data_IF_564575096646
#
_entry.id   IF_564575096646
#
_cell.length_a   1.000
_cell.length_b   1.000
_cell.length_c   1.000
_cell.angle_alpha   90.00
_cell.angle_beta   90.00
_cell.angle_gamma   90.00
#
_symmetry.space_group_name_H-M   'P 1'
#
loop_
_entity.id
_entity.type
_entity.pdbx_description
1 polymer ?
#
# COMPACT_ATOMS: atom_id res chain seq x y z
N UNK A 1 20.00 13.59 -12.46
CA UNK A 1 19.92 12.73 -13.79
C UNK A 1 20.12 11.36 -12.13
N UNK A 2 19.12 9.95 -12.80
CA UNK A 2 19.24 8.70 -12.44
C UNK A 2 20.04 8.38 -13.18
N UNK A 3 21.38 7.61 -12.67
CA UNK A 3 21.64 6.55 -13.47
C UNK A 3 21.25 5.12 -13.93
N UNK A 4 21.23 4.40 -15.13
CA UNK A 4 20.90 3.41 -15.70
C UNK A 4 20.84 2.05 -14.56
N UNK A 5 21.78 2.02 -13.96
CA UNK A 5 21.83 0.53 -12.84
C UNK A 5 20.73 1.00 -11.75
N UNK A 6 20.98 2.34 -11.29
CA UNK A 6 19.99 2.86 -10.42
C UNK A 6 18.32 2.76 -11.00
N UNK A 7 18.14 3.47 -12.05
CA UNK A 7 16.91 2.82 -13.03
C UNK A 7 16.00 1.82 -12.80
N UNK A 8 17.38 0.48 -12.94
CA UNK A 8 17.40 -0.59 -13.12
C UNK A 8 16.76 -1.41 -11.60
N UNK A 9 17.35 -0.92 -11.05
CA UNK A 9 17.34 -1.36 -9.47
C UNK A 9 15.68 -1.11 -8.94
N UNK A 10 15.62 0.74 -9.51
CA UNK A 10 14.08 0.77 -9.38
C UNK A 10 12.86 -0.24 -9.90
N UNK A 11 13.05 -0.78 -10.87
CA UNK A 11 12.39 -1.25 -11.93
C UNK A 11 12.20 -2.84 -11.37
N UNK A 12 13.17 -3.05 -10.98
CA UNK A 12 13.15 -4.39 -10.51
C UNK A 12 12.70 -4.53 -9.00
N UNK A 13 12.76 -3.74 -8.39
CA UNK A 13 12.16 -3.42 -6.69
C UNK A 13 10.94 -2.87 -6.71
N UNK A 14 10.58 -2.62 -7.52
CA UNK A 14 9.06 -1.95 -7.24
C UNK A 14 8.34 -2.52 -6.95
N UNK A 15 8.00 -3.92 -7.28
CA UNK A 15 7.55 -4.69 -7.22
C UNK A 15 7.65 -5.59 -5.35
N UNK A 16 8.32 -5.59 -5.47
CA UNK A 16 8.67 -6.26 -3.76
C UNK A 16 8.23 -4.81 -3.04
N UNK A 17 8.41 -3.97 -3.05
CA UNK A 17 8.51 -2.58 -2.06
C UNK A 17 6.96 -2.29 -1.92
N UNK A 18 6.24 -2.67 -3.39
CA UNK A 18 4.48 -2.71 -2.89
C UNK A 18 3.86 -4.02 -2.53
N UNK A 19 4.42 -5.11 -2.19
CA UNK A 19 4.06 -6.14 -1.94
C UNK A 19 4.71 -5.72 -0.61
N UNK A 20 5.58 -5.26 0.20
CA UNK A 20 5.47 -5.35 1.66
C UNK A 20 4.58 -4.52 2.12
N UNK A 21 4.42 -2.96 1.21
CA UNK A 21 2.84 -2.40 1.77
C UNK A 21 1.60 -3.16 1.50
N UNK A 22 1.21 -3.79 1.00
CA UNK A 22 0.35 -4.82 0.76
C UNK A 22 0.53 -5.51 1.83
N UNK A 23 1.15 -6.22 2.64
CA UNK A 23 1.41 -7.61 3.70
C UNK A 23 1.37 -6.18 4.94
N UNK A 24 1.79 -5.28 5.12
CA UNK A 24 1.56 -4.29 6.00
C UNK A 24 -0.56 -3.72 5.62
N UNK A 25 -0.59 -3.57 4.83
CA UNK A 25 -2.25 -3.06 4.74
C UNK A 25 -2.94 -4.51 4.98
N UNK A 26 -2.39 -6.00 5.08
CA UNK A 26 -3.48 -6.75 5.17
C UNK A 26 -3.60 -6.67 6.57
N UNK A 27 -2.13 -7.25 7.24
CA UNK A 27 -2.24 -7.07 8.29
C UNK A 27 -2.91 -5.83 9.63
N UNK A 28 -2.61 -4.90 8.79
CA UNK A 28 -3.47 -3.81 9.35
C UNK A 28 -5.24 -3.79 9.40
N UNK A 29 -5.15 -4.35 8.21
CA UNK A 29 -6.94 -4.99 8.21
C UNK A 29 -7.53 -5.83 9.34
N UNK A 30 -6.49 -6.88 9.84
CA UNK A 30 -6.68 -8.18 10.15
C UNK A 30 -6.96 -6.76 11.97
N UNK A 31 -5.98 -6.13 12.11
CA UNK A 31 -5.82 -5.60 13.85
C UNK A 31 -6.94 -5.14 13.58
N UNK A 32 -8.16 -4.14 12.72
CA UNK A 32 -9.29 -3.36 12.87
C UNK A 32 -10.01 -4.18 13.27
N UNK A 33 -10.32 -5.58 12.25
CA UNK A 33 -10.99 -6.59 12.38
C UNK A 33 -11.04 -6.97 14.19
N UNK A 34 -9.99 -7.43 14.37
CA UNK A 34 -9.71 -7.84 16.04
C UNK A 34 -10.05 -6.79 17.13
N UNK A 35 -9.86 -5.74 16.52
CA UNK A 35 -10.04 -4.72 17.48
C UNK A 35 -11.89 -3.72 17.72
N UNK A 36 -12.38 -4.39 16.72
CA UNK A 36 -13.96 -4.54 16.78
C UNK A 36 -14.12 -5.62 17.67
N UNK A 37 -14.08 -6.77 17.67
CA UNK A 37 -14.11 -7.79 18.47
C UNK A 37 -14.59 -9.03 17.71
N UNK A 38 -14.23 -9.03 16.13
CA UNK A 38 -13.95 -9.91 15.33
C UNK A 38 -14.06 -11.23 15.50
N UNK A 39 -14.79 -12.13 15.44
CA UNK A 39 -14.44 -13.74 15.96
C UNK A 39 -13.02 -14.13 14.61
N UNK A 40 -13.04 -13.49 13.82
CA UNK A 40 -12.32 -13.95 12.05
C UNK A 40 -11.17 -13.27 12.48
N UNK A 41 -10.96 -12.68 13.02
CA UNK A 41 -9.53 -12.37 13.50
C UNK A 41 -8.54 -13.56 13.89
N UNK A 42 -8.23 -14.39 13.32
CA UNK A 42 -7.45 -15.98 13.52
C UNK A 42 -6.23 -16.01 13.03
N UNK A 43 -5.12 -17.14 13.27
CA UNK A 43 -3.85 -17.48 12.40
C UNK A 43 -4.13 -18.07 11.36
N UNK A 44 -5.32 -18.19 11.07
CA UNK A 44 -5.71 -19.10 9.80
C UNK A 44 -6.84 -18.31 8.81
N UNK A 45 -7.00 -17.14 9.27
CA UNK A 45 -7.66 -16.02 8.74
C UNK A 45 -6.78 -16.04 6.96
N UNK A 46 -7.32 -16.35 5.58
CA UNK A 46 -7.00 -16.35 4.50
C UNK A 46 -6.28 -15.10 3.91
N UNK A 47 -6.35 -13.98 4.45
CA UNK A 47 -5.69 -12.59 3.86
C UNK A 47 -4.31 -13.10 4.98
N UNK A 48 -4.29 -13.76 6.31
CA UNK A 48 -2.88 -13.83 6.76
C UNK A 48 -2.31 -14.33 6.41
N UNK A 49 -3.09 -15.83 5.84
CA UNK A 49 -2.13 -16.88 4.84
C UNK A 49 -1.40 -16.00 3.63
N UNK A 50 -2.25 -15.26 2.48
CA UNK A 50 -1.48 -14.76 1.87
C UNK A 50 -0.71 -13.55 1.94
N UNK A 51 -0.35 -12.94 3.47
CA UNK A 51 0.36 -11.96 3.82
C UNK A 51 1.42 -12.97 3.74
N UNK A 52 1.15 -13.96 4.48
CA UNK A 52 2.84 -14.37 5.06
C UNK A 52 3.43 -15.46 3.41
N UNK A 53 2.75 -15.68 2.73
CA UNK A 53 2.97 -15.73 1.40
C UNK A 53 3.90 -15.21 0.26
N UNK A 54 2.89 -13.44 0.33
CA UNK A 54 3.63 -12.76 -0.35
C UNK A 54 4.53 -11.84 0.28
N UNK A 55 5.03 -11.84 1.75
CA UNK A 55 6.12 -11.49 2.43
C UNK A 55 7.51 -12.74 2.10
N UNK A 56 7.12 -13.80 2.19
CA UNK A 56 8.18 -14.64 1.77
C UNK A 56 8.47 -14.54 0.62
N UNK A 57 8.13 -14.35 -0.66
CA UNK A 57 8.05 -13.76 -1.61
C UNK A 57 9.11 -12.28 -1.94
N UNK A 58 8.51 -11.31 -1.32
CA UNK A 58 9.02 -9.98 -1.40
C UNK A 58 10.57 -10.23 -0.48
N UNK A 59 10.32 -10.77 0.63
CA UNK A 59 11.91 -10.94 1.70
C UNK A 59 12.67 -11.84 0.48
N UNK A 60 12.26 -12.92 -0.74
CA UNK A 60 13.25 -13.25 -1.12
C UNK A 60 13.88 -12.60 -1.83
N UNK A 61 13.19 -11.63 -2.95
CA UNK A 61 13.42 -10.96 -3.81
C UNK A 61 14.17 -9.59 -3.50
N UNK A 62 14.18 -9.33 -2.49
CA UNK A 62 14.72 -8.09 -1.42
C UNK A 62 16.12 -8.64 -1.27
N UNK A 63 15.94 -10.16 -0.43
CA UNK A 63 17.65 -10.73 -0.50
C UNK A 63 18.88 -11.13 -2.22
N UNK A 64 17.88 -11.21 -2.99
CA UNK A 64 18.73 -11.03 -4.06
C UNK A 64 18.97 -9.84 -4.87
N UNK A 65 18.56 -8.84 -4.67
CA UNK A 65 18.38 -7.47 -4.91
C UNK A 65 20.17 -6.99 -4.73
N UNK A 66 20.52 -6.26 -5.65
CA UNK A 66 21.62 -5.60 -5.31
C UNK A 66 21.36 -3.79 -5.80
N UNK A 67 21.56 -3.18 -4.71
CA UNK A 67 21.42 -2.16 -4.42
C UNK A 67 22.79 -0.79 -5.15
N UNK A 68 22.50 -0.24 -6.09
CA UNK A 68 23.49 0.52 -6.36
C UNK A 68 24.06 1.83 -5.28
N UNK A 69 25.01 2.55 -5.29
CA UNK A 69 25.51 3.08 -3.84
C UNK A 69 24.54 4.24 -3.71
N UNK A 70 23.69 4.64 -4.76
CA UNK A 70 22.52 5.97 -4.62
C UNK A 70 21.44 5.24 -3.95
N UNK A 71 21.20 3.48 -4.53
CA UNK A 71 19.77 3.01 -3.94
C UNK A 71 20.09 2.51 -2.55
N UNK A 72 21.34 2.70 -2.20
CA UNK A 72 21.71 1.84 -0.89
C UNK A 72 20.57 2.10 0.36
N UNK A 73 20.38 3.62 0.69
CA UNK A 73 19.85 4.03 1.67
C UNK A 73 18.48 3.73 1.57
N UNK A 74 17.69 3.39 0.50
CA UNK A 74 16.78 3.00 0.25
C UNK A 74 16.36 1.47 0.50
N UNK A 75 17.32 0.75 -0.03
CA UNK A 75 17.23 -0.77 0.39
C UNK A 75 17.32 -1.34 1.72
N UNK A 76 18.04 -0.22 2.47
CA UNK A 76 18.45 -0.11 4.08
C UNK A 76 17.29 -0.54 4.86
N UNK A 77 16.35 0.87 4.22
CA UNK A 77 15.58 1.33 5.09
C UNK A 77 14.20 -0.13 4.37
N UNK A 78 14.28 -0.83 3.42
CA UNK A 78 13.34 -1.74 2.97
C UNK A 78 13.65 -3.11 3.91
N UNK A 79 15.21 -3.36 4.04
CA UNK A 79 15.67 -4.13 4.84
C UNK A 79 14.97 -4.69 6.31
N UNK A 80 15.15 -3.16 6.87
CA UNK A 80 14.30 -2.70 7.82
C UNK A 80 12.66 -3.20 8.15
N UNK A 81 12.41 -2.56 7.27
CA UNK A 81 10.70 -2.48 6.99
C UNK A 81 10.45 -3.95 7.04
N UNK A 82 11.14 -4.78 6.05
CA UNK A 82 11.26 -6.14 6.04
C UNK A 82 11.23 -7.03 7.87
N UNK A 83 12.17 -6.80 8.34
CA UNK A 83 12.36 -7.18 9.78
C UNK A 83 11.08 -7.00 10.43
N UNK A 84 10.86 -5.55 10.31
CA UNK A 84 9.60 -5.24 11.27
C UNK A 84 8.38 -6.18 11.39
N UNK A 85 8.10 -6.04 9.70
CA UNK A 85 6.78 -6.74 9.46
C UNK A 85 6.73 -8.27 9.72
N UNK A 86 8.19 -8.63 9.39
CA UNK A 86 8.25 -10.22 9.49
C UNK A 86 8.11 -10.54 11.16
N UNK A 87 8.65 -9.70 11.95
CA UNK A 87 8.30 -9.87 13.33
C UNK A 87 6.59 -9.71 13.67
N UNK A 88 6.24 -8.20 13.64
CA UNK A 88 4.55 -8.41 13.53
C UNK A 88 4.02 -9.53 12.68
N UNK A 89 4.53 -10.46 11.51
CA UNK A 89 3.94 -11.80 11.50
C UNK A 89 4.00 -12.87 11.67
N UNK A 90 4.87 -12.97 12.92
CA UNK A 90 5.39 -13.93 13.78
C UNK A 90 4.87 -13.74 14.71
N UNK A 91 3.95 -12.80 14.74
CA UNK A 91 3.36 -12.66 16.60
C UNK A 91 1.72 -12.96 16.44
N UNK A 92 1.38 -13.13 15.01
CA UNK A 92 0.30 -13.64 14.98
C UNK A 92 0.17 -15.36 14.95
N UNK A 93 1.47 -15.87 14.91
CA UNK A 93 1.20 -17.39 15.06
C UNK A 93 0.64 -17.87 16.19
N UNK A 94 0.65 -17.19 17.51
CA UNK A 94 -0.59 -17.32 18.85
C UNK A 94 -1.84 -16.69 18.95
N UNK A 95 -1.78 -15.99 20.20
CA UNK A 95 -2.90 -15.63 21.00
C UNK A 95 -2.56 -14.45 19.96
N UNK A 96 -3.84 -13.70 19.51
CA UNK A 96 -3.64 -12.40 18.78
C UNK A 96 -3.72 -11.15 19.71
N UNK A 97 -2.61 -10.53 20.06
CA UNK A 97 -2.30 -10.03 20.90
C UNK A 97 -2.13 -8.17 20.09
N UNK A 98 -3.08 -7.34 20.04
CA UNK A 98 -3.15 -6.20 19.53
C UNK A 98 -1.77 -5.39 19.39
N UNK A 99 -1.03 -5.42 20.78
CA UNK A 99 -0.33 -4.26 20.72
C UNK A 99 0.73 -4.64 20.51
N UNK A 100 1.18 -6.09 20.62
CA UNK A 100 2.97 -6.92 20.12
C UNK A 100 2.58 -7.23 18.76
N UNK A 101 1.15 -7.00 18.06
CA UNK A 101 1.44 -7.09 16.24
C UNK A 101 1.63 -5.49 15.62
N UNK A 102 0.53 -4.66 16.86
CA UNK A 102 1.16 -2.94 16.25
C UNK A 102 2.18 -2.52 16.21
N UNK A 103 3.36 -2.76 17.08
CA UNK A 103 3.87 -1.78 17.74
C UNK A 103 5.65 -2.21 16.01
N UNK A 104 5.35 -3.46 16.34
CA UNK A 104 6.29 -3.64 15.03
C UNK A 104 5.91 -3.50 13.43
N UNK A 105 4.49 -3.45 13.36
CA UNK A 105 4.22 -2.62 12.17
C UNK A 105 4.44 -1.46 11.54
N UNK A 106 4.27 -1.03 13.17
CA UNK A 106 3.70 0.76 13.03
C UNK A 106 5.40 1.11 12.60
N UNK A 107 6.27 0.26 13.32
CA UNK A 107 7.85 0.30 12.99
C UNK A 107 8.19 0.57 11.77
N UNK A 108 7.83 -0.94 10.83
CA UNK A 108 7.96 -1.15 9.62
C UNK A 108 7.15 -0.26 8.72
N UNK A 109 6.56 -0.20 8.71
CA UNK A 109 5.30 1.16 8.06
C UNK A 109 6.48 2.42 7.79
N UNK A 110 6.36 2.86 8.94
CA UNK A 110 7.59 4.19 9.40
C UNK A 110 8.80 4.17 8.02
N UNK A 111 9.39 2.53 8.41
CA UNK A 111 10.47 2.51 7.15
C UNK A 111 10.69 2.71 5.92
N UNK A 112 9.16 1.79 5.47
CA UNK A 112 8.67 1.80 4.24
C UNK A 112 8.84 3.47 3.72
N UNK A 113 8.08 4.21 4.58
CA UNK A 113 7.77 5.93 3.89
C UNK A 113 9.41 6.41 4.36
N UNK A 114 10.24 6.01 4.72
CA UNK A 114 11.58 6.42 4.98
C UNK A 114 12.09 5.78 4.06
N UNK A 115 12.00 4.71 3.15
CA UNK A 115 12.44 4.10 1.87
C UNK A 115 11.95 4.77 0.64
N UNK A 116 10.49 5.33 0.92
CA UNK A 116 10.75 5.88 -0.43
C UNK A 116 10.90 7.13 -0.87
N UNK A 117 11.49 8.22 0.44
CA UNK A 117 11.58 9.23 0.87
C UNK A 117 13.55 9.08 -0.11
N UNK A 118 14.07 8.18 0.40
CA UNK A 118 15.58 7.81 0.22
C UNK A 118 15.79 8.04 -1.74
N UNK A 119 14.77 7.68 -1.82
CA UNK A 119 15.15 7.22 -3.76
C UNK A 119 13.60 7.46 -4.54
N UNK A 120 13.92 8.63 -5.43
CA UNK A 120 12.69 8.86 -6.19
C UNK A 120 12.08 7.98 -6.88
N UNK A 121 10.79 7.30 -7.24
CA UNK A 121 10.20 6.14 -7.82
C UNK A 121 9.44 4.98 -7.23
N UNK A 122 9.20 5.57 -5.70
CA UNK A 122 9.01 4.68 -4.91
C UNK A 122 7.74 5.23 -4.21
N UNK A 123 6.51 4.98 -4.32
CA UNK A 123 5.10 5.68 -4.25
C UNK A 123 4.83 5.47 -2.79
N UNK A 124 4.67 6.11 -1.46
CA UNK A 124 4.31 5.94 -0.14
C UNK A 124 2.47 5.59 -0.53
N UNK A 125 2.40 4.90 0.24
CA UNK A 125 1.17 4.55 0.49
C UNK A 125 0.20 5.56 1.40
N UNK A 126 -0.49 6.47 0.89
CA UNK A 126 -1.32 7.85 1.49
C UNK A 126 -2.68 7.20 1.89
N UNK A 127 -2.55 6.79 3.61
CA UNK A 127 -4.05 6.47 3.62
C UNK A 127 -4.85 7.11 3.59
N UNK A 128 -4.79 8.38 3.70
CA UNK A 128 -5.56 10.02 3.66
C UNK A 128 -5.92 9.56 2.03
N UNK A 129 -5.65 9.27 0.66
CA UNK A 129 -6.72 8.85 -0.18
C UNK A 129 -7.27 7.43 -0.11
N UNK A 130 -7.45 6.79 0.81
CA UNK A 130 -7.87 5.42 0.54
C UNK A 130 -8.94 5.82 1.21
N UNK A 131 -9.55 6.55 2.09
CA UNK A 131 -10.58 6.55 3.22
C UNK A 131 -11.55 7.85 2.93
N UNK A 132 -11.40 8.80 1.60
CA UNK A 132 -11.91 9.64 0.60
C UNK A 132 -12.28 9.10 -0.27
N UNK A 133 -12.89 8.52 -1.16
CA UNK A 133 -13.38 7.75 -2.40
C UNK A 133 -13.58 9.81 -3.14
N UNK A 134 -12.90 10.25 -3.26
CA UNK A 134 -12.81 11.38 -4.18
C UNK A 134 -12.96 10.81 -5.51
N UNK A 135 -13.87 10.17 -6.33
CA UNK A 135 -14.13 10.23 -7.68
C UNK A 135 -13.41 11.69 -8.32
N UNK A 136 -12.54 11.63 -8.70
CA UNK A 136 -12.31 12.92 -9.72
C UNK A 136 -13.44 12.76 -11.15
N UNK A 137 -14.67 13.39 -10.53
CA UNK A 137 -15.13 13.65 -11.55
C UNK A 137 -14.32 14.24 -12.75
N UNK A 138 -14.04 13.15 -13.88
CA UNK A 138 -13.55 13.98 -15.17
C UNK A 138 -14.57 15.06 -15.43
N UNK A 139 -14.29 16.52 -15.33
CA UNK A 139 -14.86 17.24 -15.78
C UNK A 139 -14.81 17.00 -17.59
N UNK A 140 -15.81 16.56 -18.23
CA UNK A 140 -15.60 16.77 -19.51
C UNK A 140 -16.23 17.60 -19.99
N UNK A 141 -15.19 18.68 -20.49
CA UNK A 141 -15.49 19.97 -21.52
C UNK A 141 -17.33 19.77 -22.17
N UNK A 142 -18.06 19.50 -21.87
CA UNK A 142 -19.06 19.82 -22.89
C UNK A 142 -19.70 21.57 -23.09
N UNK A 143 -18.48 21.63 -23.80
CA UNK A 143 -18.93 22.94 -25.06
C UNK A 143 -19.67 22.25 -25.97
N UNK A 144 -20.78 22.56 -26.22
CA UNK A 144 -21.68 22.19 -27.23
C UNK A 144 -23.36 22.93 -27.14
N UNK A 145 -23.26 23.74 -27.85
CA UNK A 145 -24.66 24.82 -27.45
C UNK A 145 -25.77 24.35 -27.99
N UNK A 146 -26.66 24.01 -27.19
CA UNK A 146 -27.59 23.29 -27.46
C UNK A 146 -29.22 24.57 -27.11
N UNK A 147 -29.38 25.94 -27.68
CA UNK A 147 -30.47 26.19 -27.73
C UNK A 147 -31.85 25.92 -27.79
N UNK A 148 -32.61 26.98 -26.48
CA UNK A 148 -34.20 26.50 -25.56
C UNK A 148 -35.03 26.61 -26.83
N UNK A 149 -35.62 25.31 -27.49
CA UNK A 149 -36.60 25.32 -28.30
C UNK A 149 -37.78 26.06 -27.08
N UNK A 150 -38.44 27.04 -28.05
CA UNK A 150 -39.70 28.23 -27.36
C UNK A 150 -40.56 27.18 -27.41
N UNK A 151 -42.03 27.41 -26.02
CA UNK A 151 -42.62 26.13 -25.90
C UNK A 151 -44.08 27.06 -26.75
N UNK A 152 -44.43 26.23 -27.32
CA UNK A 152 -46.13 26.38 -28.34
C UNK A 152 -46.85 26.74 -27.40
N UNK A 153 -47.78 27.62 -27.40
CA UNK A 153 -48.69 27.81 -27.12
C UNK A 153 -50.40 26.88 -27.84
N UNK A 154 -51.03 26.52 -27.16
CA UNK A 154 -52.08 25.93 -27.41
C UNK A 154 -53.55 26.84 -27.84
N UNK A 155 -53.96 27.31 -28.34
CA UNK A 155 -55.38 27.84 -27.87
C UNK A 155 -56.57 27.39 -27.64
N UNK A 156 -57.33 27.99 -26.82
CA UNK A 156 -58.25 27.35 -26.03
C UNK A 156 -59.44 27.09 -27.26
N UNK A 157 -60.03 25.89 -27.22
CA UNK A 157 -62.17 25.71 -27.09
C UNK A 157 -62.27 24.62 -26.23
#
# INVERSE_FOLDING_TARGET
MVDDATATYIVENQRCFEDFQQVASQLAGLLVLAAAGSKEATPDHPALLSARELFREADQSLRSARPTQRARKHHEHVAKAAAMIGAALQQTEGAFDLDRILTPLRAGYTELERAADALPGFEKVSYERACCGQSRTREFGADEGVRPTRPLTRPAQ
#
